data_IF_663504354131
#
_entry.id   IF_663504354131
#
_cell.length_a   1.000
_cell.length_b   1.000
_cell.length_c   1.000
_cell.angle_alpha   90.00
_cell.angle_beta   90.00
_cell.angle_gamma   90.00
#
_symmetry.space_group_name_H-M   'P 1'
#
loop_
_entity.id
_entity.type
_entity.pdbx_description
1 polymer ?
#
# COMPACT_ATOMS: atom_id res chain seq x y z
N UNK A 1 -20.03 -10.82 13.52
CA UNK A 1 -20.88 -9.79 12.96
C UNK A 1 -20.51 -9.00 11.97
N UNK A 2 -21.07 -9.02 10.91
CA UNK A 2 -20.37 -8.60 9.61
C UNK A 2 -19.94 -7.46 9.08
N UNK A 3 -20.50 -6.61 10.27
CA UNK A 3 -19.67 -5.10 10.51
C UNK A 3 -18.55 -4.95 10.97
N UNK A 4 -18.12 -6.20 12.17
CA UNK A 4 -16.68 -5.89 12.46
C UNK A 4 -15.50 -6.55 11.82
N UNK A 5 -16.61 -7.55 10.72
CA UNK A 5 -14.88 -7.86 9.71
C UNK A 5 -14.66 -6.77 8.63
N UNK A 6 -15.69 -6.06 8.41
CA UNK A 6 -15.69 -4.55 7.29
C UNK A 6 -15.11 -3.59 8.40
N UNK A 7 -15.21 -3.76 9.76
CA UNK A 7 -14.13 -2.23 10.06
C UNK A 7 -12.98 -2.97 10.30
N UNK A 8 -12.49 -4.12 10.47
CA UNK A 8 -11.05 -4.69 10.81
C UNK A 8 -10.37 -4.61 9.47
N UNK A 9 -10.84 -4.75 8.04
CA UNK A 9 -10.77 -4.52 6.87
C UNK A 9 -10.30 -3.41 6.66
N UNK A 10 -11.26 -2.60 6.82
CA UNK A 10 -11.27 -0.74 6.87
C UNK A 10 -10.07 -0.12 7.38
N UNK A 11 -9.46 -1.07 8.37
CA UNK A 11 -8.43 -0.83 9.54
C UNK A 11 -6.92 -0.93 8.81
N UNK A 12 -6.87 -2.15 8.37
CA UNK A 12 -5.90 -2.98 7.74
C UNK A 12 -5.70 -1.63 6.49
N UNK A 13 -6.49 -1.24 5.34
CA UNK A 13 -6.75 -0.79 4.78
C UNK A 13 -5.83 0.74 4.63
N UNK A 14 -6.55 1.44 5.99
CA UNK A 14 -5.55 2.38 6.90
C UNK A 14 -4.54 2.23 7.03
N UNK A 15 -3.86 0.96 7.45
CA UNK A 15 -2.67 0.90 7.77
C UNK A 15 -1.80 0.54 6.59
N UNK A 16 -2.10 -0.11 5.69
CA UNK A 16 -1.51 -0.37 4.54
C UNK A 16 -1.15 0.88 3.58
N UNK A 17 -2.09 1.58 3.92
CA UNK A 17 -2.27 3.07 2.91
C UNK A 17 -1.12 4.12 3.91
N UNK A 18 -0.91 3.68 5.15
CA UNK A 18 0.25 4.75 5.53
C UNK A 18 1.55 4.15 5.27
N UNK A 19 1.31 2.85 5.32
CA UNK A 19 3.20 2.22 4.57
C UNK A 19 3.26 2.58 3.82
N UNK A 20 2.24 2.47 2.29
CA UNK A 20 2.57 3.11 0.81
C UNK A 20 3.07 4.26 1.17
N UNK A 21 2.50 5.56 1.97
CA UNK A 21 3.21 6.71 1.72
C UNK A 21 4.36 6.66 2.68
N UNK A 22 4.55 5.66 3.71
CA UNK A 22 5.96 5.73 3.96
C UNK A 22 6.98 5.26 3.06
N UNK A 23 6.87 4.24 2.19
CA UNK A 23 7.71 3.95 1.12
C UNK A 23 7.56 5.13 0.18
N UNK A 24 6.41 5.90 -0.37
CA UNK A 24 7.03 6.95 -1.03
C UNK A 24 7.75 7.87 -0.84
N UNK A 25 7.59 8.39 0.51
CA UNK A 25 8.61 9.30 1.48
C UNK A 25 10.03 8.54 1.19
N UNK A 26 10.66 7.73 1.43
CA UNK A 26 11.31 6.93 1.94
C UNK A 26 12.11 6.62 0.54
N UNK A 27 11.59 6.52 -0.55
CA UNK A 27 12.03 6.40 -2.61
C UNK A 27 12.24 8.13 -2.41
N UNK A 28 11.45 8.94 -2.37
CA UNK A 28 11.89 10.14 -2.51
C UNK A 28 12.74 10.77 -1.66
N UNK A 29 12.76 10.40 -0.50
CA UNK A 29 14.00 10.94 0.32
C UNK A 29 15.82 9.95 -0.53
N UNK A 30 15.61 8.88 -1.05
CA UNK A 30 16.83 8.31 -1.00
C UNK A 30 17.02 8.29 -2.75
N UNK A 31 16.28 8.53 -3.53
CA UNK A 31 16.31 9.93 -5.27
C UNK A 31 17.38 10.87 -4.46
N UNK A 32 16.50 11.98 -3.75
CA UNK A 32 16.95 13.14 -3.42
C UNK A 32 18.40 13.21 -2.87
N UNK A 33 19.37 12.00 -2.14
CA UNK A 33 20.44 11.56 -1.36
C UNK A 33 21.13 11.39 -2.09
N UNK A 34 20.84 10.63 -4.04
CA UNK A 34 21.52 9.72 -4.81
C UNK A 34 21.74 8.84 -4.54
N UNK A 35 20.77 7.62 -3.73
CA UNK A 35 20.95 6.30 -3.28
C UNK A 35 21.39 5.34 -4.31
N UNK A 36 21.52 4.77 -4.59
CA UNK A 36 21.95 3.68 -5.73
C UNK A 36 20.90 3.20 -6.05
N UNK A 37 20.63 3.03 -7.51
CA UNK A 37 19.38 2.87 -7.92
C UNK A 37 18.65 0.94 -8.18
N UNK A 38 19.61 0.30 -7.64
CA UNK A 38 19.16 -0.95 -6.93
C UNK A 38 18.50 -0.91 -5.60
N UNK A 39 18.82 -0.10 -4.98
CA UNK A 39 18.15 0.09 -3.33
C UNK A 39 16.46 0.63 -3.45
N UNK A 40 16.55 1.64 -4.49
CA UNK A 40 15.43 2.22 -5.04
C UNK A 40 14.45 1.29 -5.62
N UNK A 41 14.69 1.03 -6.43
CA UNK A 41 13.98 -0.28 -7.22
C UNK A 41 13.30 -1.55 -6.35
N UNK A 42 14.26 -1.83 -5.33
CA UNK A 42 13.87 -2.70 -4.33
C UNK A 42 13.07 -2.11 -3.54
N UNK A 43 12.93 -0.80 -3.42
CA UNK A 43 11.71 -0.34 -2.27
C UNK A 43 10.75 0.16 -3.35
N UNK A 44 10.90 0.28 -4.29
CA UNK A 44 9.23 0.77 -5.51
C UNK A 44 8.52 -0.78 -5.63
N UNK A 45 9.83 -1.83 -5.38
CA UNK A 45 9.18 -3.79 -5.48
C UNK A 45 8.01 -3.86 -4.46
N UNK A 46 8.54 -3.16 -3.08
CA UNK A 46 7.98 -3.36 -2.01
C UNK A 46 6.76 -2.54 -2.08
N UNK A 47 6.82 -1.23 -2.36
CA UNK A 47 5.60 -0.37 -2.50
C UNK A 47 4.56 -0.86 -3.45
N UNK A 48 4.90 -1.47 -4.51
CA UNK A 48 4.15 -1.95 -5.27
C UNK A 48 3.39 -3.04 -4.57
N UNK A 49 4.02 -4.53 -3.56
CA UNK A 49 3.18 -5.27 -3.18
C UNK A 49 2.23 -4.50 -2.20
N UNK A 50 2.33 -3.37 -1.46
CA UNK A 50 1.82 -3.08 -0.81
C UNK A 50 0.51 -2.44 -1.11
N UNK A 51 0.67 -1.57 -2.74
CA UNK A 51 -0.45 -1.17 -3.21
C UNK A 51 -1.37 -2.82 -3.87
N UNK A 52 -0.81 -3.99 -4.28
CA UNK A 52 -1.41 -4.97 -4.68
C UNK A 52 -2.34 -5.08 -3.24
N UNK A 53 -1.76 -5.47 -2.21
CA UNK A 53 -2.63 -5.94 -1.18
C UNK A 53 -3.83 -4.63 -1.39
N UNK A 54 -3.43 -3.41 -0.78
CA UNK A 54 -4.31 -2.45 -0.84
C UNK A 54 -5.69 -2.93 -1.50
N UNK A 55 -5.35 -3.00 -2.89
CA UNK A 55 -6.72 -3.47 -4.39
C UNK A 55 -7.41 -4.36 -3.43
N UNK A 56 -6.64 -5.21 -3.40
CA UNK A 56 -7.50 -6.99 -2.52
C UNK A 56 -8.53 -6.58 -1.59
N UNK A 57 -8.10 -5.64 -0.63
CA UNK A 57 -8.44 -5.38 0.82
C UNK A 57 -9.86 -4.01 -0.06
N UNK A 58 -9.71 -3.33 -1.33
CA UNK A 58 -10.51 -2.56 -1.89
C UNK A 58 -11.54 -3.65 -2.38
N UNK A 59 -11.08 -4.45 -2.81
CA UNK A 59 -12.07 -5.17 -3.85
C UNK A 59 -12.75 -5.97 -3.11
N UNK A 60 -12.62 -6.39 -1.91
CA UNK A 60 -13.02 -7.24 -0.60
C UNK A 60 -14.14 -6.10 0.35
N UNK A 61 -13.75 -5.02 0.24
CA UNK A 61 -14.78 -3.98 0.79
C UNK A 61 -15.74 -3.43 -0.74
N UNK A 62 -15.51 -3.16 -1.60
CA UNK A 62 -16.03 -2.89 -2.74
C UNK A 62 -16.10 -3.82 -3.68
N UNK A 63 -17.12 -4.93 -3.40
CA UNK A 63 -17.22 -5.89 -4.84
C UNK A 63 -17.95 -5.45 -6.09
N UNK A 64 -18.39 -4.38 -5.92
CA UNK A 64 -19.60 -3.97 -6.87
C UNK A 64 -19.32 -2.65 -7.58
N UNK A 65 -18.08 -2.47 -8.18
CA UNK A 65 -17.45 -1.08 -9.11
C UNK A 65 -17.25 -1.26 -10.36
N UNK A 66 -16.01 -2.70 -10.56
CA UNK A 66 -15.20 -3.42 -11.75
C UNK A 66 -16.23 -4.46 -12.20
N UNK A 67 -17.06 -4.59 -12.96
CA UNK A 67 -18.28 -5.47 -13.56
C UNK A 67 -17.75 -5.27 -15.03
#
# INVERSE_FOLDING_TARGET
>A
MPDQDQAELRLAMARLRQEHEDYDAAINAMIQVGCDALRVQRMKKKKLVIKDRISKIEDQIIPDIIA
#
